data_IF_571994113868
#
_entry.id   IF_571994113868
#
_cell.length_a   1.000
_cell.length_b   1.000
_cell.length_c   1.000
_cell.angle_alpha   90.00
_cell.angle_beta   90.00
_cell.angle_gamma   90.00
#
_symmetry.space_group_name_H-M   'P 1'
#
loop_
_entity.id
_entity.type
_entity.pdbx_description
1 polymer ?
#
# COMPACT_ATOMS: atom_id res chain seq x y z
N UNK A 1 22.66 93.39 -94.23
CA UNK A 1 22.67 93.74 -92.58
C UNK A 1 21.61 93.00 -91.95
N UNK A 2 21.73 92.76 -90.96
CA UNK A 2 21.33 92.69 -89.77
C UNK A 2 19.56 91.87 -89.88
N UNK A 3 19.81 90.62 -89.12
CA UNK A 3 19.25 89.68 -88.32
C UNK A 3 18.31 90.07 -87.38
N UNK A 4 17.66 89.37 -86.87
CA UNK A 4 16.85 89.58 -85.63
C UNK A 4 15.23 88.77 -86.11
N UNK A 5 14.30 87.68 -85.10
CA UNK A 5 15.04 86.70 -83.62
C UNK A 5 13.60 86.21 -83.64
N UNK A 6 13.81 84.81 -83.37
CA UNK A 6 12.70 83.99 -83.66
C UNK A 6 12.87 83.08 -81.61
N UNK A 7 12.82 83.66 -80.79
CA UNK A 7 12.43 83.15 -79.32
C UNK A 7 11.84 83.49 -78.55
N UNK A 8 10.95 83.88 -78.33
CA UNK A 8 9.48 84.38 -77.69
C UNK A 8 8.50 83.06 -76.91
N UNK A 9 8.45 82.10 -77.47
CA UNK A 9 7.60 80.87 -76.96
C UNK A 9 7.65 79.47 -75.91
N UNK A 10 9.22 79.62 -76.14
CA UNK A 10 9.62 77.89 -75.33
C UNK A 10 10.37 78.39 -73.55
N UNK A 11 10.21 79.65 -72.97
CA UNK A 11 10.44 79.51 -71.80
C UNK A 11 9.38 79.29 -70.44
N UNK A 12 8.58 79.69 -70.90
CA UNK A 12 7.63 79.58 -69.72
C UNK A 12 7.01 77.89 -69.73
N UNK A 13 6.81 77.52 -70.41
CA UNK A 13 6.75 76.08 -70.63
C UNK A 13 7.61 75.51 -69.58
N UNK A 14 8.89 75.18 -70.07
CA UNK A 14 10.19 74.75 -68.68
C UNK A 14 9.77 75.37 -67.80
N UNK A 15 9.41 76.03 -67.20
CA UNK A 15 9.41 76.78 -65.69
C UNK A 15 8.21 76.13 -64.96
N UNK A 16 7.38 76.22 -65.57
CA UNK A 16 6.05 75.43 -65.32
C UNK A 16 5.97 73.74 -65.32
N UNK A 17 7.28 73.20 -66.02
CA UNK A 17 7.47 71.63 -66.25
C UNK A 17 9.10 71.36 -64.60
N UNK A 18 9.43 72.36 -64.32
CA UNK A 18 10.33 72.35 -63.60
C UNK A 18 9.75 72.51 -62.14
N UNK A 19 8.57 73.21 -61.79
CA UNK A 19 7.96 73.53 -60.89
C UNK A 19 7.10 72.35 -60.71
N UNK A 20 6.62 71.66 -61.61
CA UNK A 20 5.87 70.56 -61.12
C UNK A 20 6.70 69.03 -60.40
N UNK A 21 7.87 69.07 -61.38
CA UNK A 21 9.06 67.81 -60.78
C UNK A 21 9.40 68.17 -59.25
N UNK A 22 9.66 69.53 -59.09
CA UNK A 22 10.03 69.48 -57.49
C UNK A 22 8.94 69.31 -56.88
N UNK A 23 8.06 69.46 -56.98
CA UNK A 23 6.52 69.40 -56.13
C UNK A 23 6.45 67.43 -55.55
N UNK A 24 6.45 66.51 -56.84
CA UNK A 24 6.31 65.74 -57.10
C UNK A 24 7.60 64.86 -55.97
N UNK A 25 9.22 65.82 -56.33
CA UNK A 25 10.11 65.48 -55.67
C UNK A 25 9.89 65.18 -53.81
N UNK A 26 9.26 66.65 -53.57
CA UNK A 26 8.63 66.59 -52.29
C UNK A 26 7.67 65.55 -51.84
N UNK A 27 6.26 65.19 -52.62
CA UNK A 27 5.68 64.59 -52.25
C UNK A 27 6.21 63.13 -51.72
N UNK A 28 6.70 63.05 -52.35
CA UNK A 28 7.83 61.19 -52.72
C UNK A 28 9.00 61.55 -51.51
N UNK A 29 9.16 62.40 -51.19
CA UNK A 29 10.21 62.45 -50.12
C UNK A 29 9.60 62.36 -49.15
N UNK A 30 8.21 63.06 -48.79
CA UNK A 30 7.34 62.80 -47.66
C UNK A 30 6.35 61.56 -47.21
N UNK A 31 6.20 60.87 -48.42
CA UNK A 31 6.03 59.50 -48.51
C UNK A 31 7.08 58.66 -48.08
N UNK A 32 8.32 58.70 -48.42
CA UNK A 32 9.43 58.14 -47.70
C UNK A 32 9.69 58.40 -46.23
N UNK A 33 9.43 59.82 -46.17
CA UNK A 33 9.71 59.77 -44.66
C UNK A 33 8.55 58.99 -43.61
N UNK A 34 7.46 59.19 -44.28
CA UNK A 34 6.10 58.51 -43.64
C UNK A 34 6.63 56.95 -43.64
N UNK A 35 6.85 56.32 -44.63
CA UNK A 35 7.88 55.02 -44.80
C UNK A 35 8.30 54.93 -43.84
N UNK A 36 9.70 55.39 -43.50
CA UNK A 36 10.35 55.15 -42.78
C UNK A 36 10.28 55.14 -41.39
N UNK A 37 9.31 56.24 -41.01
CA UNK A 37 8.85 56.39 -39.92
C UNK A 37 7.99 55.14 -39.08
N UNK A 38 7.31 54.35 -40.17
CA UNK A 38 6.33 52.91 -40.14
C UNK A 38 6.88 51.89 -39.59
N UNK A 39 8.25 51.92 -40.41
CA UNK A 39 8.90 51.19 -40.53
C UNK A 39 9.76 51.12 -39.48
N UNK A 40 10.37 52.39 -39.06
CA UNK A 40 11.38 52.14 -37.64
C UNK A 40 10.84 51.51 -36.31
N UNK A 41 9.19 52.59 -36.17
CA UNK A 41 8.62 51.94 -35.56
C UNK A 41 8.12 50.22 -34.90
N UNK A 42 8.18 50.09 -36.37
CA UNK A 42 7.59 48.21 -36.39
C UNK A 42 9.09 47.62 -35.45
N UNK A 43 10.33 48.02 -36.12
CA UNK A 43 11.57 47.87 -35.75
C UNK A 43 11.51 48.10 -33.90
N UNK A 44 11.87 49.26 -33.62
CA UNK A 44 11.40 49.71 -32.29
C UNK A 44 10.03 49.10 -31.71
N UNK A 45 9.63 48.72 -31.98
CA UNK A 45 8.70 47.76 -31.40
C UNK A 45 9.45 46.24 -31.18
N UNK A 46 9.91 45.67 -32.26
CA UNK A 46 10.22 44.54 -32.14
C UNK A 46 11.77 44.47 -31.36
N UNK A 47 12.50 45.50 -31.80
CA UNK A 47 13.48 45.47 -30.59
C UNK A 47 13.05 45.71 -29.54
N UNK A 48 11.85 46.61 -28.99
CA UNK A 48 11.71 46.41 -27.52
C UNK A 48 11.00 44.99 -27.10
N UNK A 49 10.86 44.54 -27.85
CA UNK A 49 10.38 43.49 -27.69
C UNK A 49 11.39 42.02 -27.56
N UNK A 50 12.71 42.33 -27.88
CA UNK A 50 13.87 41.36 -27.90
C UNK A 50 15.06 41.73 -26.97
N UNK A 51 14.46 43.07 -26.45
CA UNK A 51 15.42 43.70 -25.32
C UNK A 51 14.48 43.56 -23.84
N UNK A 52 13.29 42.77 -24.11
CA UNK A 52 12.67 42.14 -22.55
C UNK A 52 14.07 41.43 -22.09
N UNK A 53 14.06 41.70 -20.77
CA UNK A 53 15.40 40.63 -19.76
C UNK A 53 14.77 39.03 -20.17
N UNK A 54 15.22 38.44 -20.57
CA UNK A 54 14.86 37.44 -20.97
C UNK A 54 14.77 36.38 -19.61
N UNK A 55 13.71 36.60 -18.99
CA UNK A 55 13.10 35.79 -18.30
C UNK A 55 14.16 34.21 -18.04
N UNK A 56 14.75 34.12 -17.68
CA UNK A 56 15.45 32.16 -17.47
C UNK A 56 14.38 31.35 -17.80
N UNK A 57 14.32 30.94 -18.89
CA UNK A 57 13.57 29.58 -18.90
C UNK A 57 12.96 28.67 -18.10
N UNK A 58 13.91 28.33 -16.99
CA UNK A 58 14.11 27.65 -15.35
C UNK A 58 14.36 28.74 -14.90
N UNK A 59 14.08 28.82 -13.30
CA UNK A 59 14.34 29.78 -12.29
C UNK A 59 14.15 28.36 -11.25
N UNK A 60 15.42 28.25 -10.30
CA UNK A 60 15.25 27.36 -9.48
C UNK A 60 15.38 28.40 -8.02
N UNK A 61 14.53 28.25 -7.35
CA UNK A 61 14.66 29.49 -5.42
C UNK A 61 14.79 28.51 -4.87
N UNK A 62 15.83 28.35 -4.14
CA UNK A 62 15.76 28.09 -2.63
C UNK A 62 15.39 29.25 -1.79
N UNK A 63 14.90 28.66 -0.84
CA UNK A 63 14.42 29.66 0.52
C UNK A 63 15.36 28.89 1.56
N UNK A 64 15.87 29.79 2.01
CA UNK A 64 16.77 29.74 3.30
C UNK A 64 15.69 28.65 4.73
N UNK A 65 15.25 28.00 4.04
CA UNK A 65 14.26 26.97 4.92
C UNK A 65 13.17 26.12 4.54
N UNK A 66 13.33 25.70 2.82
CA UNK A 66 12.42 25.03 2.17
C UNK A 66 12.83 24.54 0.72
N UNK A 67 12.13 23.67 1.00
CA UNK A 67 12.26 22.66 -0.67
C UNK A 67 12.27 23.05 -1.58
N UNK A 68 12.98 22.85 -3.00
CA UNK A 68 13.47 23.70 -4.14
C UNK A 68 12.26 23.91 -4.92
N UNK A 69 12.19 25.05 -4.78
CA UNK A 69 10.80 25.64 -6.10
C UNK A 69 11.06 26.04 -7.37
N UNK A 70 10.57 24.87 -8.62
CA UNK A 70 11.28 25.12 -10.03
C UNK A 70 9.42 26.18 -10.76
N UNK A 71 10.40 26.90 -11.16
CA UNK A 71 9.45 27.99 -11.90
C UNK A 71 9.88 27.52 -13.99
N UNK A 72 8.79 27.33 -14.21
CA UNK A 72 9.31 26.66 -15.97
C UNK A 72 8.30 27.61 -16.28
N UNK A 73 8.98 28.19 -17.94
CA UNK A 73 7.89 28.91 -19.25
C UNK A 73 6.74 27.43 -19.47
N UNK A 74 5.82 27.75 -19.76
CA UNK A 74 4.50 27.39 -20.50
C UNK A 74 4.84 26.33 -22.00
N UNK A 75 6.19 26.69 -22.34
CA UNK A 75 6.15 26.08 -23.71
C UNK A 75 7.45 25.36 -23.60
N UNK A 76 8.36 25.32 -22.10
CA UNK A 76 9.12 24.15 -21.84
C UNK A 76 8.48 23.13 -21.38
N UNK A 77 6.71 23.64 -20.23
CA UNK A 77 6.03 22.39 -19.82
C UNK A 77 5.52 21.07 -21.02
N UNK A 78 5.33 22.36 -22.04
CA UNK A 78 4.48 21.58 -23.24
C UNK A 78 6.00 20.33 -24.17
N UNK A 79 7.11 20.97 -23.71
CA UNK A 79 8.19 20.32 -24.37
C UNK A 79 8.68 18.86 -23.57
N UNK A 80 8.30 19.25 -22.10
CA UNK A 80 8.87 18.14 -21.72
C UNK A 80 7.48 17.35 -20.98
N UNK A 81 6.82 17.50 -22.02
CA UNK A 81 5.13 16.92 -21.56
C UNK A 81 4.59 16.60 -20.70
N UNK A 82 4.44 17.78 -19.55
CA UNK A 82 4.36 18.06 -17.82
C UNK A 82 2.70 18.15 -18.12
N UNK A 83 2.61 16.53 -17.63
CA UNK A 83 1.01 16.53 -17.40
C UNK A 83 0.56 17.08 -15.78
N UNK A 84 -0.50 17.62 -15.45
CA UNK A 84 -0.89 17.42 -13.97
C UNK A 84 -2.12 17.40 -13.83
N UNK A 85 -2.54 16.41 -12.58
CA UNK A 85 -4.10 16.08 -12.22
C UNK A 85 -4.16 16.36 -11.02
N UNK A 86 -5.65 16.52 -10.51
CA UNK A 86 -6.08 16.98 -9.15
C UNK A 86 -5.71 15.53 -8.22
N UNK A 87 -5.35 15.48 -7.25
CA UNK A 87 -4.78 14.01 -6.64
C UNK A 87 -6.68 13.23 -6.24
N UNK A 88 -6.60 11.92 -6.29
CA UNK A 88 -7.58 10.58 -6.20
C UNK A 88 -7.79 10.44 -5.03
N UNK A 89 -8.30 11.41 -4.24
CA UNK A 89 -8.64 10.95 -2.95
C UNK A 89 -9.11 9.07 -3.05
N UNK A 90 -8.18 8.42 -2.17
CA UNK A 90 -8.58 6.73 -1.55
C UNK A 90 -9.21 6.66 -0.58
N UNK A 91 -9.23 5.31 0.23
CA UNK A 91 -9.08 4.80 1.78
C UNK A 91 -7.68 4.70 1.49
N UNK A 92 -6.93 5.65 3.00
CA UNK A 92 -5.57 4.76 2.83
C UNK A 92 -5.73 4.24 4.47
N UNK A 93 -5.33 2.87 4.76
CA UNK A 93 -5.04 2.45 6.30
C UNK A 93 -3.38 1.82 6.33
N UNK A 94 -2.77 2.75 7.62
CA UNK A 94 -1.41 1.90 7.94
C UNK A 94 -1.29 0.66 8.01
N UNK A 95 -0.64 -0.05 7.45
CA UNK A 95 -0.18 -1.43 7.40
C UNK A 95 1.56 -1.66 8.26
N UNK A 96 1.18 -2.17 9.38
CA UNK A 96 2.07 -3.09 10.18
C UNK A 96 2.80 -4.12 9.35
N UNK A 97 4.21 -4.16 9.22
CA UNK A 97 4.31 -5.48 8.76
C UNK A 97 4.78 -6.70 9.51
N UNK A 98 4.54 -7.71 9.68
CA UNK A 98 4.57 -8.76 9.88
C UNK A 98 5.27 -9.73 9.50
N UNK A 99 5.71 -10.93 10.04
CA UNK A 99 6.97 -12.03 9.65
C UNK A 99 5.61 -13.46 9.74
N UNK A 100 5.42 -13.98 8.16
CA UNK A 100 4.81 -15.29 8.37
C UNK A 100 4.63 -16.39 8.01
N UNK A 101 4.69 -17.61 8.36
CA UNK A 101 4.77 -19.26 8.35
C UNK A 101 3.34 -19.57 8.09
N UNK A 102 3.08 -20.49 6.70
CA UNK A 102 2.24 -21.37 6.47
C UNK A 102 2.28 -22.55 7.27
N UNK A 103 1.80 -22.85 7.86
CA UNK A 103 2.10 -24.18 8.66
C UNK A 103 1.49 -25.53 8.10
N UNK A 104 2.53 -26.63 8.63
CA UNK A 104 1.77 -27.86 7.99
C UNK A 104 1.11 -28.63 9.30
N UNK A 105 -0.35 -28.84 8.97
CA UNK A 105 -1.32 -29.13 9.72
C UNK A 105 -1.12 -31.01 10.43
N UNK A 106 -0.38 -31.48 10.09
CA UNK A 106 -0.16 -32.80 10.32
C UNK A 106 -0.24 -32.77 12.18
N UNK A 107 0.86 -32.30 12.71
CA UNK A 107 0.51 -32.48 14.29
C UNK A 107 -1.02 -31.92 14.39
N UNK A 108 -2.05 -31.17 13.83
CA UNK A 108 -3.12 -30.72 14.17
C UNK A 108 -4.20 -31.74 13.94
N UNK A 109 -4.05 -32.55 12.75
CA UNK A 109 -4.88 -33.68 12.48
C UNK A 109 -4.36 -34.56 13.22
N UNK A 110 -3.56 -34.93 13.57
CA UNK A 110 -3.11 -36.30 14.58
C UNK A 110 -3.37 -36.21 16.26
N UNK A 111 -3.48 -34.97 16.13
CA UNK A 111 -4.82 -34.72 17.94
C UNK A 111 -6.01 -34.98 17.25
N UNK A 112 -6.52 -34.47 15.90
CA UNK A 112 -7.87 -34.54 15.45
C UNK A 112 -8.42 -36.13 15.54
N UNK A 113 -7.42 -37.02 15.34
CA UNK A 113 -7.64 -38.45 15.05
C UNK A 113 -7.23 -39.19 16.30
N UNK A 114 -6.47 -38.58 17.20
CA UNK A 114 -6.37 -39.15 18.97
C UNK A 114 -7.83 -38.56 19.53
N UNK A 115 -8.20 -37.61 19.52
CA UNK A 115 -9.64 -37.37 20.12
C UNK A 115 -10.98 -38.05 19.58
N UNK A 116 -10.86 -38.34 18.10
CA UNK A 116 -11.81 -39.23 17.57
C UNK A 116 -11.69 -40.20 18.00
N UNK A 117 -10.06 -41.24 18.32
CA UNK A 117 -10.25 -42.29 18.54
C UNK A 117 -10.37 -42.78 20.42
N UNK A 118 -10.10 -41.54 21.39
CA UNK A 118 -10.77 -41.41 22.15
C UNK A 118 -11.91 -41.57 22.53
N UNK A 119 -12.83 -40.78 21.99
CA UNK A 119 -14.32 -40.76 22.25
C UNK A 119 -15.04 -42.11 21.80
N UNK A 120 -14.40 -43.01 20.81
CA UNK A 120 -14.31 -44.34 19.94
C UNK A 120 -14.40 -45.38 21.28
N UNK A 121 -12.89 -45.14 22.09
CA UNK A 121 -12.98 -46.10 22.66
C UNK A 121 -14.14 -45.60 24.28
N UNK A 122 -14.20 -44.57 24.32
CA UNK A 122 -15.27 -44.42 25.48
C UNK A 122 -16.94 -44.76 25.32
N UNK A 123 -17.08 -44.98 24.01
CA UNK A 123 -18.31 -44.94 23.51
C UNK A 123 -18.34 -46.60 23.80
N UNK A 124 -17.69 -47.46 23.58
CA UNK A 124 -17.33 -49.03 23.64
C UNK A 124 -17.02 -49.32 25.42
N UNK A 125 -16.37 -48.52 25.68
CA UNK A 125 -16.33 -48.55 27.08
C UNK A 125 -17.79 -48.82 27.75
N UNK A 126 -18.64 -47.11 27.36
CA UNK A 126 -19.51 -47.14 28.19
C UNK A 126 -20.48 -48.21 27.88
N UNK A 127 -20.61 -48.85 26.59
CA UNK A 127 -21.32 -49.54 26.37
C UNK A 127 -21.50 -50.79 26.96
N UNK A 128 -20.05 -51.62 27.04
CA UNK A 128 -20.00 -52.52 27.92
C UNK A 128 -20.40 -52.19 29.48
N UNK A 129 -20.16 -51.09 30.09
CA UNK A 129 -20.88 -50.73 31.78
C UNK A 129 -21.74 -51.20 31.75
N UNK A 130 -23.13 -50.25 30.08
CA UNK A 130 -24.06 -50.43 30.87
C UNK A 130 -24.83 -51.97 30.58
N UNK A 131 -23.79 -53.08 29.72
CA UNK A 131 -24.25 -53.92 29.67
C UNK A 131 -24.28 -54.84 30.87
N UNK A 132 -23.15 -55.03 31.63
CA UNK A 132 -22.53 -55.29 32.73
C UNK A 132 -23.13 -54.97 34.08
N UNK A 133 -23.59 -54.05 33.92
CA UNK A 133 -23.87 -53.26 35.19
C UNK A 133 -25.74 -53.73 35.08
N UNK A 134 -26.05 -53.89 34.31
CA UNK A 134 -27.57 -54.59 34.11
C UNK A 134 -27.92 -56.30 34.38
N UNK A 135 -26.41 -56.89 33.77
CA UNK A 135 -26.07 -58.13 34.08
C UNK A 135 -25.84 -58.25 35.47
N UNK A 136 -25.05 -57.64 36.54
CA UNK A 136 -24.59 -57.57 37.93
C UNK A 136 -26.29 -57.36 38.52
N UNK A 137 -26.78 -56.54 38.54
CA UNK A 137 -28.37 -56.35 38.48
C UNK A 137 -29.26 -57.41 38.82
N UNK A 138 -29.23 -58.19 37.36
CA UNK A 138 -29.75 -59.06 37.43
C UNK A 138 -29.68 -61.01 38.29
N UNK A 139 -28.12 -60.65 38.70
CA UNK A 139 -27.86 -61.26 39.17
C UNK A 139 -27.79 -61.33 41.02
N UNK A 140 -27.53 -59.81 40.99
CA UNK A 140 -28.32 -59.88 42.80
C UNK A 140 -29.55 -60.07 42.93
N UNK A 141 -30.64 -59.48 42.14
CA UNK A 141 -31.77 -59.95 42.61
C UNK A 141 -31.85 -61.42 42.24
N UNK A 142 -31.42 -62.27 41.79
CA UNK A 142 -31.48 -64.04 41.40
C UNK A 142 -31.02 -64.20 42.50
N UNK A 143 -29.38 -64.24 42.69
CA UNK A 143 -29.26 -64.75 44.27
C UNK A 143 -30.01 -64.40 45.44
N UNK A 144 -30.12 -62.96 45.52
CA UNK A 144 -31.38 -62.68 46.99
C UNK A 144 -32.52 -63.76 47.11
N UNK A 145 -32.87 -64.20 46.04
CA UNK A 145 -34.79 -64.78 45.85
C UNK A 145 -34.68 -66.49 46.46
N UNK A 146 -33.22 -66.97 46.12
CA UNK A 146 -32.83 -68.29 46.75
C UNK A 146 -32.09 -69.45 45.42
N UNK A 147 -31.20 -69.36 45.82
CA UNK A 147 -30.15 -70.56 44.71
C UNK A 147 -30.92 -70.41 43.14
N UNK A 148 -31.44 -69.48 42.36
CA UNK A 148 -31.30 -69.55 41.12
C UNK A 148 -30.02 -69.23 40.20
N UNK A 149 -28.84 -68.51 41.05
CA UNK A 149 -27.55 -68.64 40.98
C UNK A 149 -26.76 -68.95 41.95
N UNK A 150 -25.54 -69.64 41.30
CA UNK A 150 -24.42 -69.87 42.47
C UNK A 150 -23.40 -68.55 42.70
N UNK A 151 -22.86 -68.48 44.10
CA UNK A 151 -21.93 -67.36 44.38
C UNK A 151 -21.17 -67.32 43.59
N UNK A 152 -20.43 -67.94 42.95
CA UNK A 152 -19.55 -67.51 42.07
C UNK A 152 -19.73 -67.28 40.71
N UNK A 153 -21.50 -67.65 40.17
CA UNK A 153 -21.56 -66.44 38.92
C UNK A 153 -21.67 -65.11 39.55
N UNK A 154 -22.27 -65.33 40.92
CA UNK A 154 -22.46 -63.49 41.02
C UNK A 154 -21.61 -62.86 41.30
N UNK A 155 -20.75 -63.68 41.71
CA UNK A 155 -18.99 -62.95 42.23
C UNK A 155 -18.53 -62.49 40.60
N UNK A 156 -18.86 -63.22 39.84
CA UNK A 156 -18.15 -63.08 38.62
C UNK A 156 -19.37 -61.98 37.63
N UNK A 157 -20.41 -61.75 37.73
CA UNK A 157 -21.01 -60.69 37.25
C UNK A 157 -20.38 -59.25 37.63
N UNK A 158 -20.04 -59.81 39.35
CA UNK A 158 -19.77 -58.34 40.25
C UNK A 158 -18.49 -57.83 39.64
N UNK A 159 -17.65 -58.86 39.23
CA UNK A 159 -16.46 -58.50 38.84
C UNK A 159 -16.36 -57.72 37.19
N UNK A 160 -16.95 -58.11 36.52
CA UNK A 160 -17.04 -57.81 35.37
C UNK A 160 -17.82 -56.49 35.09
N UNK A 161 -18.15 -56.40 35.81
CA UNK A 161 -19.23 -54.59 36.48
C UNK A 161 -18.25 -53.35 36.41
N UNK A 162 -17.58 -54.35 38.02
CA UNK A 162 -16.22 -53.32 38.70
C UNK A 162 -15.36 -53.21 37.66
N UNK A 163 -14.71 -54.46 36.72
CA UNK A 163 -13.93 -53.51 35.43
C UNK A 163 -13.83 -53.51 34.49
N UNK A 164 -15.39 -52.85 34.10
CA UNK A 164 -16.27 -52.36 32.44
C UNK A 164 -15.91 -50.75 33.59
N UNK A 165 -16.71 -50.47 34.37
CA UNK A 165 -16.79 -49.57 35.37
C UNK A 165 -15.14 -48.90 35.22
N UNK A 166 -14.41 -49.47 35.71
CA UNK A 166 -12.80 -48.94 35.61
C UNK A 166 -12.20 -48.52 34.34
N UNK A 167 -12.95 -49.83 32.90
CA UNK A 167 -12.45 -49.23 31.67
C UNK A 167 -12.90 -47.91 31.17
N UNK A 168 -14.10 -47.32 31.56
CA UNK A 168 -14.94 -46.39 31.10
C UNK A 168 -14.58 -45.37 32.20
N UNK A 169 -13.97 -45.68 32.71
CA UNK A 169 -13.30 -44.33 33.42
C UNK A 169 -12.20 -43.72 33.47
N UNK A 170 -11.36 -45.38 32.92
CA UNK A 170 -10.33 -44.73 32.26
C UNK A 170 -10.28 -43.93 30.35
N UNK A 171 -11.26 -44.81 30.15
CA UNK A 171 -11.43 -43.93 28.89
C UNK A 171 -11.88 -42.51 28.30
N UNK A 172 -12.94 -42.26 29.65
CA UNK A 172 -12.94 -40.99 30.30
C UNK A 172 -12.18 -39.88 30.42
N UNK A 173 -10.82 -40.01 31.11
CA UNK A 173 -10.00 -39.68 31.41
C UNK A 173 -9.17 -39.53 30.14
N UNK A 174 -8.83 -40.53 29.35
CA UNK A 174 -8.16 -40.40 27.81
C UNK A 174 -8.76 -39.63 27.15
N UNK A 175 -9.71 -39.06 27.11
CA UNK A 175 -10.84 -38.43 26.36
C UNK A 175 -10.56 -36.96 26.51
N UNK A 176 -10.63 -36.38 28.29
CA UNK A 176 -10.45 -35.57 28.45
C UNK A 176 -9.09 -35.26 27.99
N UNK A 177 -7.86 -35.83 28.36
CA UNK A 177 -6.51 -35.71 27.91
C UNK A 177 -5.80 -35.57 26.84
N UNK A 178 -6.59 -36.09 25.83
CA UNK A 178 -6.76 -36.24 23.96
C UNK A 178 -7.34 -34.31 23.85
N UNK A 179 -8.22 -33.93 24.48
CA UNK A 179 -8.68 -33.13 24.60
C UNK A 179 -8.22 -31.46 24.87
N UNK A 180 -7.30 -31.80 26.04
CA UNK A 180 -6.57 -30.95 27.13
C UNK A 180 -5.17 -30.82 26.08
N UNK A 181 -4.44 -31.84 25.26
CA UNK A 181 -3.67 -31.72 24.67
C UNK A 181 -4.24 -30.84 23.22
N UNK A 182 -5.16 -30.75 23.10
CA UNK A 182 -5.64 -29.67 21.38
C UNK A 182 -5.59 -28.40 22.43
N UNK A 183 -6.14 -28.28 23.24
CA UNK A 183 -6.45 -26.71 23.89
C UNK A 183 -4.58 -26.18 24.76
N UNK A 184 -3.91 -27.03 24.83
CA UNK A 184 -2.60 -26.86 25.29
C UNK A 184 -1.74 -26.73 23.63
N UNK A 185 -1.85 -27.34 22.84
CA UNK A 185 -1.18 -27.16 21.50
C UNK A 185 -1.86 -25.78 20.69
N UNK A 186 -2.81 -25.69 20.57
CA UNK A 186 -3.73 -24.82 20.02
C UNK A 186 -4.39 -23.83 20.48
N UNK A 187 -4.55 -23.54 21.56
CA UNK A 187 -5.52 -22.79 22.42
C UNK A 187 -7.03 -22.69 22.50
N UNK A 188 -7.45 -21.90 22.79
CA UNK A 188 -8.79 -21.91 23.28
C UNK A 188 -9.91 -22.07 21.79
N UNK A 189 -9.57 -21.57 20.77
CA UNK A 189 -10.38 -21.65 20.01
C UNK A 189 -10.37 -22.84 19.07
N UNK A 190 -8.90 -22.61 18.48
CA UNK A 190 -8.63 -23.93 17.25
C UNK A 190 -7.98 -25.21 18.20
N UNK A 191 -8.12 -25.26 19.59
CA UNK A 191 -8.03 -26.51 20.48
C UNK A 191 -9.72 -27.48 20.71
N UNK A 192 -10.80 -26.19 21.17
CA UNK A 192 -12.28 -26.26 20.84
C UNK A 192 -12.81 -26.73 19.65
N UNK A 193 -12.59 -25.94 18.30
CA UNK A 193 -12.82 -26.60 17.04
C UNK A 193 -12.52 -28.12 16.89
N UNK A 194 -11.11 -28.44 17.66
CA UNK A 194 -10.66 -29.93 17.47
C UNK A 194 -11.95 -30.94 18.27
N UNK A 195 -11.41 -30.58 19.68
CA UNK A 195 -12.45 -31.32 20.32
C UNK A 195 -13.99 -31.62 19.99
N UNK A 196 -14.86 -30.14 19.52
CA UNK A 196 -15.84 -30.44 19.45
C UNK A 196 -16.10 -30.92 17.39
N UNK A 197 -15.18 -30.86 17.26
CA UNK A 197 -15.23 -31.09 15.07
C UNK A 197 -15.65 -30.20 14.45
N UNK A 198 -15.46 -28.78 14.99
CA UNK A 198 -16.33 -27.59 13.87
C UNK A 198 -15.85 -27.61 12.58
N UNK A 199 -16.65 -26.54 11.49
CA UNK A 199 -16.42 -26.55 10.43
C UNK A 199 -15.01 -26.07 10.24
N UNK A 200 -14.52 -25.15 10.81
CA UNK A 200 -12.81 -24.57 11.22
C UNK A 200 -12.27 -25.88 11.18
N UNK A 201 -12.19 -26.69 11.90
CA UNK A 201 -11.10 -28.18 12.31
C UNK A 201 -11.19 -29.04 11.05
N UNK A 202 -12.75 -29.26 10.36
CA UNK A 202 -12.64 -30.03 8.95
C UNK A 202 -12.32 -29.15 8.01
N UNK A 203 -12.21 -28.03 7.46
CA UNK A 203 -11.69 -27.21 6.59
C UNK A 203 -10.01 -27.26 6.50
N UNK A 204 -9.65 -26.90 7.98
CA UNK A 204 -8.02 -27.04 8.12
C UNK A 204 -7.65 -28.45 7.67
N UNK A 205 -8.40 -29.26 8.17
CA UNK A 205 -8.11 -31.17 7.68
C UNK A 205 -7.89 -31.30 6.50
N UNK A 206 -9.22 -30.66 5.93
CA UNK A 206 -9.54 -31.55 4.28
C UNK A 206 -8.64 -30.29 3.43
N UNK A 207 -7.74 -29.54 4.18
CA UNK A 207 -7.37 -28.32 3.42
C UNK A 207 -7.86 -27.61 2.27
N UNK A 208 -9.45 -27.16 2.67
CA UNK A 208 -10.22 -25.88 2.25
C UNK A 208 -9.52 -24.49 2.92
N UNK A 209 -9.43 -24.89 3.50
CA UNK A 209 -8.13 -23.83 4.58
C UNK A 209 -6.49 -24.14 4.80
N UNK A 210 -6.08 -23.18 4.58
CA UNK A 210 -4.44 -22.93 5.04
C UNK A 210 -4.42 -22.20 6.48
N UNK A 211 -3.33 -22.51 7.35
CA UNK A 211 -3.25 -22.15 8.50
C UNK A 211 -2.13 -20.99 8.56
N UNK A 212 -2.07 -19.97 8.70
CA UNK A 212 -0.94 -19.10 8.80
C UNK A 212 -0.35 -18.22 10.39
N UNK A 213 0.70 -18.79 10.75
CA UNK A 213 0.98 -17.90 12.24
C UNK A 213 1.90 -16.91 11.35
N UNK A 214 1.28 -15.87 11.60
CA UNK A 214 1.57 -14.55 11.69
C UNK A 214 2.71 -14.06 12.73
N UNK A 215 3.87 -13.40 12.84
CA UNK A 215 4.34 -13.17 13.74
C UNK A 215 5.13 -11.84 13.61
N UNK A 216 4.79 -10.67 15.12
CA UNK A 216 5.49 -9.57 14.75
C UNK A 216 6.60 -9.36 15.08
N UNK A 217 7.71 -8.42 15.01
CA UNK A 217 9.35 -7.73 14.92
C UNK A 217 8.52 -7.38 16.52
N UNK A 218 10.34 -7.48 17.19
CA UNK A 218 10.00 -7.75 18.75
C UNK A 218 10.01 -6.14 18.70
N UNK A 219 9.78 -5.61 19.84
CA UNK A 219 9.13 -3.87 20.06
C UNK A 219 7.90 -3.52 19.06
N UNK A 220 7.25 -4.16 18.39
CA UNK A 220 6.02 -4.00 17.65
C UNK A 220 4.90 -4.35 18.33
N UNK A 221 3.72 -4.09 19.00
CA UNK A 221 2.67 -4.18 19.54
C UNK A 221 1.39 -3.88 18.70
N UNK A 222 0.25 -4.59 18.45
CA UNK A 222 -0.68 -4.23 18.45
C UNK A 222 -2.10 -4.04 19.22
N UNK A 223 -2.02 -2.97 19.63
CA UNK A 223 -3.29 -2.66 20.59
C UNK A 223 -4.67 -4.03 20.27
N UNK A 224 -5.34 -3.90 19.38
CA UNK A 224 -5.88 -5.77 18.72
C UNK A 224 -5.46 -5.94 17.47
N UNK A 225 -5.58 -7.48 17.02
CA UNK A 225 -5.28 -7.84 15.79
C UNK A 225 -6.48 -7.13 15.02
N UNK A 226 -5.73 -7.22 13.49
CA UNK A 226 -7.00 -7.16 13.24
C UNK A 226 -7.76 -7.97 12.32
N UNK A 227 -9.18 -8.15 12.18
CA UNK A 227 -9.72 -9.31 11.44
C UNK A 227 -9.73 -9.87 10.34
N UNK A 228 -9.02 -8.95 9.37
CA UNK A 228 -8.50 -9.10 8.33
C UNK A 228 -7.15 -8.39 7.78
N UNK A 229 -6.23 -9.61 7.19
CA UNK A 229 -4.77 -8.98 6.62
C UNK A 229 -4.89 -9.19 5.57
N UNK A 230 -3.62 -9.36 4.90
CA UNK A 230 -3.45 -9.66 3.85
C UNK A 230 -1.13 -10.56 4.11
N UNK A 231 -1.40 -11.42 3.13
CA UNK A 231 0.38 -11.69 2.91
C UNK A 231 0.45 -11.46 1.47
N UNK A 232 1.81 -11.11 1.71
CA UNK A 232 2.64 -11.12 0.15
C UNK A 232 3.34 -12.61 -0.07
N UNK A 233 3.13 -13.23 -1.22
CA UNK A 233 3.81 -14.82 -1.22
C UNK A 233 4.91 -14.01 -2.01
N UNK A 234 6.23 -15.12 -2.10
CA UNK A 234 7.09 -14.75 -3.10
C UNK A 234 6.93 -14.27 -4.30
N UNK A 235 5.75 -14.27 -5.19
CA UNK A 235 5.24 -14.67 -6.05
C UNK A 235 5.17 -12.48 -6.28
N UNK A 236 4.95 -12.08 -5.22
CA UNK A 236 3.78 -11.05 -5.14
C UNK A 236 2.37 -10.53 -5.22
N UNK A 237 2.03 -11.76 -5.18
CA UNK A 237 0.70 -12.01 -5.18
C UNK A 237 0.47 -11.35 -3.49
N UNK A 238 -1.04 -10.69 -3.50
CA UNK A 238 -1.79 -10.75 -1.91
C UNK A 238 -2.57 -11.48 -1.75
N UNK A 239 -2.23 -11.87 -1.00
CA UNK A 239 -3.26 -13.37 -0.45
C UNK A 239 -4.02 -12.71 0.54
N UNK A 240 -5.54 -12.75 0.55
CA UNK A 240 -6.07 -12.31 2.03
C UNK A 240 -6.20 -13.56 3.09
N UNK A 241 -6.45 -12.81 4.31
CA UNK A 241 -6.11 -13.58 5.83
C UNK A 241 -7.02 -13.43 6.83
N UNK A 242 -7.50 -14.28 7.21
CA UNK A 242 -8.76 -14.16 8.12
C UNK A 242 -8.86 -14.27 9.59
N UNK A 243 -8.44 -13.58 10.95
CA UNK A 243 -7.83 -13.79 11.98
C UNK A 243 -8.79 -15.01 12.90
N UNK A 244 -8.05 -15.82 13.20
CA UNK A 244 -8.77 -16.86 14.27
C UNK A 244 -8.36 -16.77 15.62
N UNK A 245 -7.08 -16.41 15.97
CA UNK A 245 -6.49 -15.94 17.79
C UNK A 245 -5.36 -15.82 17.68
N UNK A 246 -5.09 -15.64 18.96
CA UNK A 246 -3.71 -15.44 19.31
C UNK A 246 -2.88 -16.82 19.24
N UNK A 247 -1.63 -17.14 18.83
CA UNK A 247 -1.02 -18.07 18.77
C UNK A 247 -0.15 -18.50 20.58
N UNK A 248 -0.53 -19.95 20.97
CA UNK A 248 0.05 -20.28 22.22
C UNK A 248 1.40 -20.28 22.27
N UNK A 249 2.04 -19.97 21.29
CA UNK A 249 3.77 -20.32 21.08
C UNK A 249 4.17 -18.91 20.03
N UNK A 250 5.60 -18.91 20.35
CA UNK A 250 6.15 -17.24 19.61
C UNK A 250 7.15 -18.45 18.71
N UNK A 251 7.05 -17.86 17.63
CA UNK A 251 8.43 -18.25 16.09
C UNK A 251 9.43 -17.89 17.22
N UNK A 252 9.92 -19.26 17.34
CA UNK A 252 11.62 -18.79 17.88
C UNK A 252 12.41 -18.43 16.83
N UNK A 253 13.05 -18.08 15.77
CA UNK A 253 13.55 -17.39 15.07
C UNK A 253 12.91 -15.99 15.38
N UNK A 254 11.96 -15.63 15.60
CA UNK A 254 11.85 -14.02 15.91
C UNK A 254 11.52 -13.35 17.13
N UNK A 255 10.95 -14.17 17.74
CA UNK A 255 10.79 -14.38 19.27
C UNK A 255 9.72 -13.26 19.70
N UNK A 256 8.53 -12.65 18.77
CA UNK A 256 7.99 -12.12 18.65
C UNK A 256 6.23 -12.65 19.26
N UNK A 257 4.98 -11.84 19.56
CA UNK A 257 3.82 -11.91 19.49
C UNK A 257 3.67 -12.20 18.16
N UNK A 258 2.70 -13.62 18.28
CA UNK A 258 2.37 -14.27 17.39
C UNK A 258 0.65 -14.46 17.22
N UNK A 259 0.59 -14.30 15.92
CA UNK A 259 -1.60 -14.82 15.83
C UNK A 259 -1.63 -16.03 14.74
N UNK A 260 -2.76 -16.68 14.65
CA UNK A 260 -3.12 -17.78 13.83
C UNK A 260 -4.10 -16.91 13.21
N UNK A 261 -3.67 -16.53 11.71
CA UNK A 261 -4.88 -16.20 10.43
C UNK A 261 -5.32 -17.96 9.48
N UNK A 262 -6.50 -17.75 8.98
CA UNK A 262 -6.46 -18.83 8.05
C UNK A 262 -6.75 -17.80 6.38
N UNK A 263 -5.86 -18.84 5.76
CA UNK A 263 -6.26 -18.08 3.94
C UNK A 263 -7.31 -19.35 3.38
N UNK A 264 -7.83 -18.94 2.33
CA UNK A 264 -8.78 -19.97 1.27
C UNK A 264 -7.65 -21.20 0.81
N UNK A 265 -7.61 -22.68 0.87
CA UNK A 265 -6.32 -23.13 -0.08
C UNK A 265 -6.48 -23.21 -1.42
N UNK A 266 -7.42 -22.20 -1.93
CA UNK A 266 -7.28 -22.05 -3.38
C UNK A 266 -6.58 -20.91 -3.67
N UNK A 267 -6.26 -19.97 -2.41
CA UNK A 267 -4.73 -19.13 -2.94
C UNK A 267 -3.65 -19.81 -3.32
N UNK A 268 -2.61 -19.17 -3.84
CA UNK A 268 -1.17 -19.80 -3.86
C UNK A 268 -0.39 -19.72 -2.41
N UNK A 269 -1.17 -19.66 -1.36
CA UNK A 269 -0.07 -20.02 -0.03
C UNK A 269 -0.43 -21.22 0.29
N UNK A 270 0.99 -22.06 0.01
CA UNK A 270 1.17 -23.35 0.28
C UNK A 270 1.68 -24.05 2.18
N UNK A 271 1.48 -24.58 2.50
CA UNK A 271 2.22 -25.16 3.87
C UNK A 271 3.53 -24.99 3.80
N UNK A 272 4.20 -24.46 4.36
CA UNK A 272 6.09 -24.53 4.41
C UNK A 272 6.38 -22.87 4.10
N UNK A 273 5.64 -22.47 3.44
CA UNK A 273 6.14 -21.16 2.78
C UNK A 273 6.37 -20.19 4.10
N UNK A 274 7.18 -19.06 3.51
CA UNK A 274 7.45 -18.28 4.62
C UNK A 274 7.15 -16.98 3.45
N UNK A 275 5.75 -16.17 4.61
CA UNK A 275 5.46 -14.68 3.83
C UNK A 275 5.55 -13.67 4.49
N UNK A 276 5.20 -12.56 3.97
CA UNK A 276 4.92 -11.46 4.72
C UNK A 276 3.82 -10.76 4.99
N UNK A 277 3.34 -10.62 6.21
CA UNK A 277 2.20 -10.18 6.37
C UNK A 277 2.04 -8.41 6.35
N UNK A 278 0.89 -8.20 6.19
CA UNK A 278 0.47 -6.84 6.04
C UNK A 278 -0.85 -6.34 7.21
N UNK A 279 -0.58 -6.21 8.30
CA UNK A 279 -2.14 -6.11 9.21
C UNK A 279 -2.42 -4.60 9.14
N UNK A 280 -3.52 -4.45 8.72
CA UNK A 280 -3.53 -2.89 8.82
C UNK A 280 -4.12 -2.87 10.34
N UNK A 281 -4.19 -1.38 10.51
CA UNK A 281 -3.74 -0.71 11.58
C UNK A 281 -4.65 0.78 12.23
N UNK A 282 -5.45 0.79 12.96
CA UNK A 282 -5.99 2.32 13.16
C UNK A 282 -7.41 2.37 12.60
N UNK A 283 -8.19 3.08 12.06
CA UNK A 283 -8.85 3.41 11.04
C UNK A 283 -8.48 4.11 9.64
N UNK A 284 -9.29 3.28 8.72
CA UNK A 284 -9.35 4.18 7.26
C UNK A 284 -9.52 5.35 7.90
N UNK A 285 -8.81 6.40 6.97
CA UNK A 285 -8.22 7.78 6.59
C UNK A 285 -7.96 8.16 5.14
N UNK A 286 -8.43 9.21 4.86
CA UNK A 286 -8.35 9.65 3.46
C UNK A 286 -7.03 9.76 3.52
N UNK A 287 -6.87 9.24 1.72
CA UNK A 287 -5.36 9.10 1.25
C UNK A 287 -5.33 9.79 0.05
N UNK A 288 -4.60 9.57 -0.84
CA UNK A 288 -4.21 10.27 -1.93
C UNK A 288 -3.41 8.94 -2.83
N UNK A 289 -4.17 8.71 -4.18
CA UNK A 289 -3.70 7.98 -4.68
C UNK A 289 -2.31 8.56 -6.08
N UNK A 290 -1.00 7.84 -5.55
CA UNK A 290 -0.10 8.48 -6.40
C UNK A 290 0.38 7.19 -7.83
N UNK A 291 0.13 7.53 -8.90
CA UNK A 291 0.46 7.28 -9.83
C UNK A 291 2.11 6.81 -10.05
N UNK A 292 2.48 5.37 -10.32
CA UNK A 292 3.75 4.83 -10.58
C UNK A 292 4.90 6.12 -11.77
N UNK A 293 4.40 6.69 -12.48
CA UNK A 293 4.95 7.64 -13.55
C UNK A 293 4.51 8.76 -12.85
N UNK A 294 4.23 9.21 -11.64
CA UNK A 294 4.70 10.67 -11.08
C UNK A 294 5.71 10.63 -9.78
N UNK A 295 6.11 9.46 -9.92
CA UNK A 295 7.36 9.26 -8.96
C UNK A 295 8.27 9.44 -9.40
N UNK A 296 9.23 10.11 -8.57
CA UNK A 296 11.11 9.87 -9.39
C UNK A 296 11.77 9.54 -7.68
N UNK A 297 12.75 8.43 -8.34
CA UNK A 297 13.64 8.04 -7.06
C UNK A 297 14.81 9.35 -7.32
N UNK A 298 15.26 9.57 -6.03
CA UNK A 298 16.34 10.79 -5.59
C UNK A 298 16.79 10.74 -4.50
N UNK A 299 18.14 10.40 -4.31
CA UNK A 299 18.79 10.35 -2.98
C UNK A 299 17.89 8.87 -1.82
N UNK A 300 17.77 8.19 -2.57
CA UNK A 300 16.95 6.34 -1.90
C UNK A 300 15.72 6.85 -1.33
N UNK A 301 15.28 8.01 -1.28
CA UNK A 301 13.78 8.57 -1.45
C UNK A 301 12.68 8.23 -2.77
N UNK A 302 11.71 8.33 -2.44
CA UNK A 302 10.60 8.73 -3.49
C UNK A 302 9.84 9.76 -3.31
N UNK A 303 10.00 10.84 -4.31
CA UNK A 303 9.47 11.95 -4.84
C UNK A 303 8.46 12.62 -5.55
N UNK A 304 7.69 13.28 -5.78
CA UNK A 304 6.87 13.80 -6.57
C UNK A 304 6.51 15.52 -6.71
N UNK A 305 6.41 15.72 -8.04
CA UNK A 305 6.19 16.99 -7.81
C UNK A 305 4.37 17.96 -7.86
N UNK A 306 4.37 18.51 -6.86
CA UNK A 306 3.18 19.33 -6.86
C UNK A 306 3.66 20.58 -6.89
N UNK A 307 2.22 21.18 -7.98
CA UNK A 307 2.40 22.14 -9.04
C UNK A 307 1.00 23.39 -8.08
N UNK A 308 1.85 24.48 -7.07
CA UNK A 308 1.66 25.14 -6.14
C UNK A 308 1.09 26.31 -7.26
N UNK A 309 1.63 26.84 -8.30
CA UNK A 309 0.68 28.12 -9.45
C UNK A 309 1.16 27.34 -10.67
N UNK A 310 0.54 28.15 -11.79
CA UNK A 310 0.84 27.60 -13.25
C UNK A 310 1.83 27.38 -13.84
N UNK A 311 2.93 27.81 -13.36
CA UNK A 311 4.71 28.03 -13.97
C UNK A 311 4.94 27.40 -12.54
N UNK A 312 4.90 26.82 -11.53
CA UNK A 312 5.66 27.13 -9.99
C UNK A 312 5.62 25.19 -9.52
N UNK A 313 5.87 24.66 -9.45
CA UNK A 313 6.34 23.25 -8.83
C UNK A 313 7.15 23.34 -7.67
N UNK A 314 7.29 22.23 -6.59
CA UNK A 314 7.78 22.07 -5.48
C UNK A 314 8.06 20.09 -5.51
N UNK A 315 8.78 20.04 -5.36
CA UNK A 315 9.33 18.69 -4.77
C UNK A 315 8.59 18.32 -3.66
N UNK A 316 8.36 17.53 -3.45
CA UNK A 316 7.99 16.68 -2.32
C UNK A 316 7.93 15.31 -2.12
N UNK A 317 8.78 14.60 -0.89
CA UNK A 317 8.86 13.38 -0.37
C UNK A 317 7.49 12.75 0.12
N UNK A 318 7.26 11.73 -0.40
CA UNK A 318 6.43 10.37 -0.30
C UNK A 318 6.62 9.20 0.80
N UNK A 319 6.26 8.73 1.16
CA UNK A 319 5.76 7.33 2.24
C UNK A 319 5.72 6.48 1.23
N UNK A 320 6.27 5.17 0.98
CA UNK A 320 6.26 4.08 -0.03
C UNK A 320 5.69 3.06 0.91
N UNK A 321 4.96 2.80 1.92
CA UNK A 321 4.88 1.41 2.80
C UNK A 321 3.16 1.14 2.32
N UNK A 322 2.13 1.94 1.44
CA UNK A 322 1.42 1.03 0.86
C UNK A 322 1.44 1.21 -0.56
N UNK A 323 2.08 0.27 -1.21
CA UNK A 323 2.22 0.81 -2.85
C UNK A 323 0.57 -0.15 -3.25
N UNK A 324 0.35 0.46 -4.54
CA UNK A 324 -0.84 0.52 -5.24
C UNK A 324 -0.71 -0.30 -6.45
N UNK A 325 -1.50 -1.19 -6.35
CA UNK A 325 -1.45 -2.22 -7.91
C UNK A 325 -1.17 -1.70 -9.20
N UNK A 326 -1.21 -0.35 -9.41
CA UNK A 326 -0.33 0.06 -11.19
C UNK A 326 0.92 0.76 -10.63
N UNK A 327 1.41 0.08 -9.99
CA UNK A 327 2.99 0.73 -9.87
C UNK A 327 3.68 1.63 -8.94
N UNK A 328 2.47 2.38 -8.19
CA UNK A 328 2.33 3.72 -7.39
C UNK A 328 2.46 3.45 -5.74
N UNK A 329 1.79 4.65 -5.04
CA UNK A 329 1.38 4.55 -3.87
C UNK A 329 0.58 5.14 -3.32
N UNK A 330 -0.53 4.65 -1.69
CA UNK A 330 -1.33 5.51 -1.46
C UNK A 330 -0.58 6.41 -0.33
N UNK A 331 -0.34 7.77 -0.17
CA UNK A 331 -0.12 8.16 0.82
C UNK A 331 -1.53 8.71 1.71
N UNK A 332 -1.11 9.33 3.05
CA UNK A 332 -2.09 9.74 3.95
C UNK A 332 -2.67 11.48 3.98
N UNK A 333 -3.96 11.98 3.59
CA UNK A 333 -3.91 13.19 3.33
C UNK A 333 -3.40 13.69 5.02
N UNK A 334 -3.53 13.33 5.94
CA UNK A 334 -3.47 14.03 7.53
C UNK A 334 -1.51 13.45 7.68
N UNK A 335 -1.35 13.93 8.43
CA UNK A 335 0.14 14.14 8.99
C UNK A 335 -0.10 12.39 9.47
N UNK A 336 0.89 11.70 9.23
CA UNK A 336 1.42 10.30 9.77
C UNK A 336 2.47 10.96 11.20
N UNK A 337 2.04 10.62 12.00
CA UNK A 337 3.33 10.42 13.46
C UNK A 337 3.63 9.71 13.06
N UNK A 338 5.07 9.47 12.82
CA UNK A 338 5.97 9.20 12.52
C UNK A 338 7.23 9.85 13.58
N UNK A 339 7.23 9.32 14.98
CA UNK A 339 8.58 9.76 15.38
C UNK A 339 9.12 8.50 16.46
N UNK A 340 9.85 7.31 16.08
CA UNK A 340 9.96 5.92 17.29
C UNK A 340 11.13 6.19 17.07
N UNK A 341 11.53 7.77 16.89
CA UNK A 341 13.40 8.12 17.12
C UNK A 341 13.40 9.38 18.41
N UNK A 342 13.91 9.69 18.97
CA UNK A 342 13.97 10.78 19.73
C UNK A 342 15.17 11.82 19.14
N UNK A 343 16.06 11.08 18.49
CA UNK A 343 17.82 11.76 18.23
C UNK A 343 18.22 11.93 17.20
N UNK A 344 17.59 12.24 16.03
CA UNK A 344 17.81 12.13 14.39
C UNK A 344 18.13 13.64 14.24
N UNK A 345 18.81 14.46 13.87
CA UNK A 345 19.12 16.10 13.55
C UNK A 345 18.07 16.11 12.54
N UNK A 346 17.34 17.36 12.81
CA UNK A 346 16.09 17.75 11.59
C UNK A 346 17.13 17.54 9.86
N UNK A 347 16.77 16.18 9.05
CA UNK A 347 16.67 16.49 7.74
C UNK A 347 15.37 16.98 7.05
N UNK A 348 15.67 17.54 6.08
CA UNK A 348 14.64 17.10 4.91
C UNK A 348 13.60 16.62 4.64
N UNK A 349 12.91 15.17 5.70
CA UNK A 349 12.39 14.37 6.00
C UNK A 349 10.87 15.31 7.22
N UNK A 350 11.01 16.53 6.97
CA UNK A 350 9.74 17.16 7.74
C UNK A 350 8.39 17.36 6.78
N UNK A 351 8.84 17.06 5.28
CA UNK A 351 7.52 17.02 4.42
C UNK A 351 7.02 15.84 4.53
N UNK A 352 7.20 14.59 4.92
CA UNK A 352 6.81 13.19 4.78
C UNK A 352 5.91 13.24 6.37
N UNK A 353 6.51 14.08 7.15
CA UNK A 353 5.91 13.90 8.30
C UNK A 353 4.24 14.78 8.52
N UNK A 354 4.22 15.51 7.48
CA UNK A 354 2.96 16.63 6.96
C UNK A 354 2.30 15.54 5.90
N UNK A 355 1.03 15.77 6.17
CA UNK A 355 0.21 15.13 5.25
C UNK A 355 -0.04 15.50 3.98
N UNK A 356 -0.17 14.70 3.19
CA UNK A 356 -0.32 15.10 1.80
C UNK A 356 -1.47 15.99 1.22
N UNK A 357 -1.26 17.20 0.54
CA UNK A 357 -2.14 18.47 -0.04
C UNK A 357 -3.45 18.17 -0.60
N UNK A 358 -4.09 18.27 -1.08
CA UNK A 358 -5.18 17.84 -1.92
C UNK A 358 -5.79 19.23 -2.27
N UNK A 359 -5.01 20.32 -2.13
CA UNK A 359 -5.24 21.17 -2.68
C UNK A 359 -4.44 21.88 -4.51
N UNK A 360 -3.37 21.32 -4.61
CA UNK A 360 -2.61 21.12 -5.24
C UNK A 360 -2.52 20.24 -6.42
N UNK A 361 -2.18 20.80 -7.60
CA UNK A 361 -1.76 19.75 -8.53
C UNK A 361 -1.03 18.56 -8.59
N UNK A 362 -1.09 17.60 -9.04
CA UNK A 362 0.09 16.29 -8.94
C UNK A 362 0.35 16.28 -10.62
N UNK A 363 1.68 16.41 -10.18
CA UNK A 363 2.73 16.17 -11.72
C UNK A 363 2.45 14.63 -12.12
N UNK A 364 1.39 14.07 -13.02
CA UNK A 364 1.79 12.70 -13.36
C UNK A 364 2.44 12.19 -14.80
N UNK A 365 2.36 13.25 -15.31
CA UNK A 365 3.73 12.83 -16.29
C UNK A 365 4.59 14.11 -16.36
N UNK A 366 5.89 13.61 -16.27
CA UNK A 366 7.29 14.53 -16.57
C UNK A 366 7.73 14.95 -15.64
N UNK A 367 7.59 14.23 -14.68
CA UNK A 367 7.90 14.62 -13.27
C UNK A 367 10.26 14.49 -13.30
N UNK A 368 9.91 13.52 -13.84
CA UNK A 368 11.72 13.75 -14.36
C UNK A 368 12.17 14.28 -15.12
N UNK A 369 11.44 15.24 -15.64
CA UNK A 369 11.66 15.82 -16.71
C UNK A 369 12.33 17.60 -15.81
N UNK A 370 11.35 17.32 -14.59
CA UNK A 370 11.50 18.71 -13.32
C UNK A 370 12.53 18.23 -12.81
N UNK A 371 12.56 17.28 -12.47
CA UNK A 371 14.09 17.01 -11.60
C UNK A 371 15.33 17.01 -12.01
N UNK A 372 15.79 16.86 -13.49
CA UNK A 372 16.52 17.15 -14.55
C UNK A 372 16.86 18.42 -14.57
N UNK A 373 15.70 19.36 -14.68
CA UNK A 373 15.40 20.99 -14.39
C UNK A 373 16.03 21.72 -13.30
N UNK A 374 16.27 21.21 -12.26
CA UNK A 374 16.08 21.01 -10.85
C UNK A 374 18.08 21.28 -10.93
N UNK A 375 18.78 20.29 -10.83
CA UNK A 375 19.85 20.15 -11.22
C UNK A 375 20.72 20.91 -12.01
N UNK A 376 20.42 20.80 -13.32
CA UNK A 376 20.68 21.55 -14.76
C UNK A 376 21.04 22.91 -14.34
N UNK A 377 19.84 23.74 -13.76
CA UNK A 377 19.90 25.30 -12.89
C UNK A 377 21.35 25.17 -11.85
N UNK A 378 21.17 23.99 -10.85
CA UNK A 378 22.15 24.53 -10.06
C UNK A 378 23.53 24.35 -10.59
N UNK A 379 23.89 23.39 -11.36
CA UNK A 379 25.51 23.67 -12.31
C UNK A 379 25.43 25.27 -12.79
N UNK A 380 24.61 25.61 -12.91
CA UNK A 380 24.77 27.12 -14.06
C UNK A 380 25.29 28.48 -13.00
N UNK A 381 24.73 28.01 -11.47
CA UNK A 381 25.27 28.83 -10.46
C UNK A 381 25.88 28.81 -10.10
N UNK A 382 26.46 27.58 -9.76
CA UNK A 382 28.05 27.26 -9.07
C UNK A 382 29.21 27.49 -9.56
N UNK A 383 29.22 28.44 -10.82
CA UNK A 383 30.38 28.85 -11.98
C UNK A 383 30.59 30.07 -11.80
N UNK A 384 30.70 30.40 -11.01
CA UNK A 384 31.50 32.02 -10.56
C UNK A 384 32.94 31.63 -9.55
#
# INVERSE_FOLDING_TARGET
>A
MVMTDDKGLARHVRRFLRGLIVLVLIGALGVLLIWGFIEGRSEATAEAQREQPVKAAVHVTHTDTGLPTITLSSDLQKQADIAVRRPNTVPYQRQVQGYGSVLDLQSFTNLSNKIATAKGQLAVAQAKLNASQAAFERARVLHGKGEAISTAQFQTAEATYRSDEASAQAAQVQTQNASASAYQAWGPLLGRSLADGTALARDLIQRRKVLVQVTLPVGVSLAQPPQTAFIETTTGQRVRIEFVSLATRTDPKIQGVSFFYTADAASEALPGMNVIALLPVGQPTPGVAIPGTAVVWFQGSAWVYLQTKADTFTRREIPTGLPSPNGGYVVPVLPTMLRLEPDAPASDADSAAQGFPTNESLVVTGAQALLSQEFSAQIQVGGD
#
